data_IF_547257026352
#
_entry.id   IF_547257026352
#
_cell.length_a   1.000
_cell.length_b   1.000
_cell.length_c   1.000
_cell.angle_alpha   90.00
_cell.angle_beta   90.00
_cell.angle_gamma   90.00
#
_symmetry.space_group_name_H-M   'P 1'
#
loop_
_entity.id
_entity.type
_entity.pdbx_description
1 polymer ?
#
# COMPACT_ATOMS: atom_id res chain seq x y z
N UNK A 1 19.09 -42.26 -42.82
CA UNK A 1 18.11 -40.50 -42.33
C UNK A 1 17.86 -40.63 -40.66
N UNK A 2 18.37 -39.72 -39.83
CA UNK A 2 18.21 -39.58 -38.70
C UNK A 2 16.62 -38.98 -38.86
N UNK A 3 15.81 -39.40 -37.70
CA UNK A 3 14.27 -39.18 -37.90
C UNK A 3 13.98 -37.80 -37.25
N UNK A 4 14.13 -36.60 -38.09
CA UNK A 4 14.80 -35.37 -37.65
C UNK A 4 12.66 -34.93 -37.15
N UNK A 5 11.38 -35.51 -37.15
CA UNK A 5 10.64 -35.42 -36.30
C UNK A 5 10.81 -35.45 -35.17
N UNK A 6 11.86 -36.29 -33.91
CA UNK A 6 11.66 -36.47 -33.09
C UNK A 6 12.33 -35.25 -32.02
N UNK A 7 13.56 -34.70 -32.50
CA UNK A 7 14.23 -33.46 -31.44
C UNK A 7 12.82 -32.87 -31.90
N UNK A 8 12.47 -32.28 -32.95
CA UNK A 8 11.55 -30.86 -33.10
C UNK A 8 10.71 -30.97 -32.22
N UNK A 9 9.81 -32.77 -31.64
CA UNK A 9 8.49 -32.81 -30.93
C UNK A 9 9.14 -32.34 -29.21
N UNK A 10 10.30 -32.72 -29.13
CA UNK A 10 11.09 -32.62 -27.75
C UNK A 10 11.20 -31.14 -27.39
N UNK A 11 11.32 -30.55 -28.33
CA UNK A 11 11.82 -28.87 -28.12
C UNK A 11 10.34 -28.29 -28.20
N UNK A 12 9.32 -28.58 -28.87
CA UNK A 12 8.24 -28.01 -28.69
C UNK A 12 7.47 -27.75 -26.99
N UNK A 13 7.81 -29.28 -26.65
CA UNK A 13 7.48 -29.60 -25.10
C UNK A 13 8.57 -28.69 -24.30
N UNK A 14 9.26 -28.38 -24.40
CA UNK A 14 10.20 -27.75 -23.58
C UNK A 14 9.60 -26.45 -23.92
N UNK A 15 9.05 -25.73 -24.85
CA UNK A 15 8.44 -24.16 -24.88
C UNK A 15 7.61 -24.24 -23.88
N UNK A 16 7.04 -25.29 -23.55
CA UNK A 16 5.93 -25.45 -22.92
C UNK A 16 5.74 -24.94 -20.67
N UNK A 17 7.26 -25.02 -21.00
CA UNK A 17 7.37 -24.52 -19.27
C UNK A 17 7.20 -22.90 -19.49
N UNK A 18 7.04 -22.28 -20.08
CA UNK A 18 6.78 -20.83 -19.73
C UNK A 18 5.74 -20.02 -19.27
N UNK A 19 4.66 -20.98 -19.06
CA UNK A 19 3.28 -20.25 -18.90
C UNK A 19 2.66 -21.19 -17.22
N UNK A 20 3.73 -20.61 -16.41
CA UNK A 20 3.56 -21.01 -14.89
C UNK A 20 2.60 -20.18 -14.76
N UNK A 21 1.36 -19.54 -14.56
CA UNK A 21 0.47 -19.43 -13.55
C UNK A 21 1.04 -18.75 -12.26
N UNK A 22 2.37 -18.77 -12.31
CA UNK A 22 2.74 -18.93 -11.20
C UNK A 22 1.83 -17.47 -10.13
N UNK A 23 1.17 -17.80 -9.30
CA UNK A 23 0.37 -17.61 -8.26
C UNK A 23 1.51 -16.07 -7.54
N UNK A 24 1.55 -15.20 -7.72
CA UNK A 24 2.92 -14.48 -7.45
C UNK A 24 2.42 -13.95 -6.13
N UNK A 25 3.40 -14.47 -5.40
CA UNK A 25 3.28 -15.04 -3.92
C UNK A 25 3.33 -13.43 -3.32
N UNK A 26 2.18 -12.77 -2.49
CA UNK A 26 2.25 -11.39 -1.95
C UNK A 26 3.22 -11.33 -0.57
N UNK A 27 4.63 -10.28 -1.11
CA UNK A 27 5.61 -10.67 -0.22
C UNK A 27 4.57 -10.57 1.47
N UNK A 28 5.46 -11.67 2.16
CA UNK A 28 4.91 -11.72 3.66
C UNK A 28 5.01 -10.47 4.24
N UNK A 29 6.17 -9.55 3.97
CA UNK A 29 6.05 -7.99 4.76
C UNK A 29 4.93 -7.02 4.63
N UNK A 30 4.27 -7.66 3.21
CA UNK A 30 2.89 -6.32 2.99
C UNK A 30 2.20 -6.40 3.78
N UNK A 31 1.71 -5.33 4.87
CA UNK A 31 0.94 -5.13 5.31
C UNK A 31 -0.94 -5.50 4.44
N UNK A 32 -1.76 -6.41 5.14
CA UNK A 32 -2.93 -6.76 4.49
C UNK A 32 -3.65 -5.55 4.86
N UNK A 33 -3.52 -4.31 3.83
CA UNK A 33 -4.35 -3.00 4.48
C UNK A 33 -5.72 -3.35 3.76
N UNK A 34 -6.25 -3.42 3.17
CA UNK A 34 -7.21 -3.64 2.33
C UNK A 34 -8.64 -4.33 3.82
N UNK A 35 -7.74 -5.55 4.04
CA UNK A 35 -8.51 -6.55 4.38
C UNK A 35 -8.70 -6.22 6.06
N UNK A 36 -7.74 -5.09 6.45
CA UNK A 36 -7.16 -4.82 8.06
C UNK A 36 -8.30 -3.54 8.26
N UNK A 37 -8.68 -2.42 7.03
CA UNK A 37 -9.15 -1.34 7.01
C UNK A 37 -10.45 -1.70 6.72
N UNK A 38 -11.34 -2.63 5.77
CA UNK A 38 -12.73 -3.03 5.50
C UNK A 38 -13.29 -3.50 6.62
N UNK A 39 -12.03 -4.72 7.70
CA UNK A 39 -12.68 -5.24 8.89
C UNK A 39 -13.03 -3.91 10.60
N UNK A 40 -12.26 -2.94 9.81
CA UNK A 40 -11.86 -1.65 10.66
C UNK A 40 -13.52 -0.57 10.87
N UNK A 41 -13.83 -0.82 9.66
CA UNK A 41 -14.31 0.29 9.06
C UNK A 41 -15.76 0.23 8.55
N UNK A 42 -16.16 -1.56 8.38
CA UNK A 42 -17.17 -2.14 7.53
C UNK A 42 -17.18 -1.56 6.37
N UNK A 43 -18.16 -1.80 5.75
CA UNK A 43 -18.56 -1.66 4.09
C UNK A 43 -18.64 -0.10 3.78
N UNK A 44 -18.34 0.39 4.99
CA UNK A 44 -18.88 2.22 4.80
C UNK A 44 -17.19 2.69 3.99
N UNK A 45 -16.10 2.30 3.52
CA UNK A 45 -15.28 3.00 2.68
C UNK A 45 -14.97 2.26 1.79
N UNK A 46 -14.64 3.29 0.50
CA UNK A 46 -14.10 2.81 -0.50
C UNK A 46 -12.34 3.02 -0.59
N UNK A 47 -11.68 1.90 -0.81
CA UNK A 47 -10.79 2.08 -1.04
C UNK A 47 -10.34 2.38 -2.22
N UNK A 48 -9.34 3.05 -2.40
CA UNK A 48 -8.86 2.80 -3.88
C UNK A 48 -7.50 2.72 -4.42
N UNK A 49 -6.63 2.05 -4.96
CA UNK A 49 -6.07 1.71 -5.39
C UNK A 49 -5.40 2.30 -7.04
N UNK A 50 -4.33 3.52 -6.25
CA UNK A 50 -3.82 4.17 -7.21
C UNK A 50 -2.75 3.40 -8.18
N UNK A 51 -2.18 2.26 -7.34
CA UNK A 51 -1.27 1.40 -7.86
C UNK A 51 -1.21 -0.10 -7.29
N UNK A 52 -1.31 -0.57 -8.03
CA UNK A 52 -1.73 -2.16 -7.34
C UNK A 52 -0.71 -3.28 -8.69
N UNK A 53 0.58 -3.30 -7.70
CA UNK A 53 1.30 -4.25 -8.05
C UNK A 53 1.90 -5.05 -7.55
N UNK A 54 2.38 -6.46 -7.60
CA UNK A 54 2.87 -7.94 -6.76
C UNK A 54 4.22 -6.63 -5.90
N UNK A 55 5.03 -5.78 -6.28
CA UNK A 55 6.38 -5.46 -5.50
C UNK A 55 5.67 -3.90 -4.90
N UNK A 56 4.70 -3.63 -5.76
CA UNK A 56 4.27 -1.76 -4.97
C UNK A 56 2.89 -1.89 -5.42
N UNK A 57 2.25 -0.85 -3.84
CA UNK A 57 1.24 -0.51 -3.30
C UNK A 57 1.13 1.13 -3.24
N UNK A 58 -0.11 1.59 -3.79
CA UNK A 58 -0.31 2.65 -3.13
C UNK A 58 -2.17 2.63 -3.32
N UNK A 59 -2.25 2.82 -1.81
CA UNK A 59 -4.00 2.83 -1.72
C UNK A 59 -4.70 3.42 -0.76
N UNK A 60 -5.62 4.29 -1.01
CA UNK A 60 -6.39 5.20 0.35
C UNK A 60 -7.36 5.15 0.18
N UNK A 61 -8.13 5.99 1.18
CA UNK A 61 -9.23 5.89 1.54
C UNK A 61 -9.78 7.18 1.78
N UNK A 62 -10.98 7.86 2.15
CA UNK A 62 -11.18 9.19 2.29
C UNK A 62 -12.47 8.60 3.75
N UNK A 63 -12.11 9.52 4.47
CA UNK A 63 -13.14 9.71 6.09
C UNK A 63 -14.17 10.99 5.84
N UNK A 64 -15.12 10.96 6.11
CA UNK A 64 -15.61 12.20 6.91
C UNK A 64 -14.48 12.95 7.73
N UNK A 65 -14.93 14.72 7.96
CA UNK A 65 -13.47 15.04 8.66
C UNK A 65 -14.04 15.09 10.35
N UNK A 66 -15.25 15.14 10.50
CA UNK A 66 -15.59 15.07 11.66
C UNK A 66 -16.02 13.60 12.42
N UNK A 67 -15.05 12.71 11.69
CA UNK A 67 -15.72 11.03 12.62
C UNK A 67 -14.64 11.12 13.08
N UNK A 68 -14.65 10.39 13.88
CA UNK A 68 -13.95 9.37 14.75
C UNK A 68 -12.81 8.10 14.28
N UNK A 69 -13.62 7.59 13.46
CA UNK A 69 -12.90 6.82 12.59
C UNK A 69 -11.19 6.84 12.49
N UNK A 70 -10.87 7.99 12.07
CA UNK A 70 -9.62 8.33 12.17
C UNK A 70 -8.87 8.16 13.43
N UNK A 71 -9.08 8.05 14.68
CA UNK A 71 -8.37 7.54 15.92
C UNK A 71 -8.81 6.06 15.89
N UNK A 72 -9.76 5.48 15.59
CA UNK A 72 -9.76 3.74 15.35
C UNK A 72 -8.72 3.35 14.59
N UNK A 73 -8.34 4.33 13.03
CA UNK A 73 -7.31 3.54 12.18
C UNK A 73 -6.10 3.47 12.95
N UNK A 74 -5.79 4.94 13.86
CA UNK A 74 -4.16 4.97 14.76
C UNK A 74 -4.29 4.37 15.94
N UNK A 75 -5.59 3.52 16.41
CA UNK A 75 -5.53 2.77 17.23
C UNK A 75 -5.11 1.09 16.83
N UNK A 76 -5.64 0.79 15.30
CA UNK A 76 -5.26 -0.44 14.86
C UNK A 76 -3.77 -0.30 14.83
N UNK A 77 -3.54 0.57 13.98
CA UNK A 77 -1.75 0.57 13.71
C UNK A 77 -1.04 0.38 14.98
N UNK A 78 -1.26 0.94 16.11
CA UNK A 78 -1.02 0.93 17.43
C UNK A 78 -0.93 -0.58 17.68
N UNK A 79 -1.60 -1.03 17.60
CA UNK A 79 -1.81 -2.64 17.84
C UNK A 79 -1.54 -3.27 17.44
N UNK A 80 -1.22 -2.99 15.37
CA UNK A 80 -0.52 -4.19 14.40
C UNK A 80 1.10 -3.97 14.90
N UNK A 81 1.56 -3.24 15.68
CA UNK A 81 2.87 -2.64 15.77
C UNK A 81 3.79 -1.23 14.76
N UNK A 82 2.92 -0.84 14.41
CA UNK A 82 3.13 0.45 13.67
C UNK A 82 3.30 1.43 14.42
N UNK A 83 4.73 1.98 14.09
CA UNK A 83 5.42 3.25 14.62
C UNK A 83 5.20 4.30 14.12
N UNK A 84 5.00 5.57 14.85
CA UNK A 84 4.95 7.27 14.57
C UNK A 84 6.33 7.11 14.27
N UNK A 85 6.61 7.51 12.94
CA UNK A 85 7.53 8.29 12.42
C UNK A 85 7.95 9.65 12.53
N UNK A 86 6.65 10.06 12.60
CA UNK A 86 7.07 11.66 12.56
C UNK A 86 5.65 12.30 12.35
N UNK A 87 5.27 13.64 12.39
CA UNK A 87 4.12 14.61 12.44
C UNK A 87 4.78 15.94 11.74
N UNK A 88 4.34 15.83 10.25
CA UNK A 88 4.00 16.96 9.65
C UNK A 88 3.13 18.12 10.18
N UNK A 89 2.53 18.76 9.24
CA UNK A 89 1.22 19.56 9.22
C UNK A 89 0.31 19.17 8.66
N UNK A 90 -0.29 18.63 9.13
CA UNK A 90 -1.87 18.04 8.94
C UNK A 90 -1.40 16.54 8.50
N UNK A 91 -0.74 16.03 8.51
CA UNK A 91 0.32 14.18 8.44
C UNK A 91 0.85 13.71 9.02
N UNK A 92 0.44 12.95 9.95
CA UNK A 92 1.21 12.04 10.37
C UNK A 92 1.50 10.73 9.92
N UNK A 93 2.80 10.44 10.17
CA UNK A 93 3.40 8.99 9.03
C UNK A 93 4.33 8.47 10.13
N UNK A 94 3.42 6.92 9.65
CA UNK A 94 3.60 5.95 10.64
C UNK A 94 3.74 4.62 9.15
N UNK A 95 5.03 3.74 10.11
CA UNK A 95 6.04 3.07 9.41
C UNK A 95 5.55 1.31 10.29
N UNK A 96 5.77 0.17 9.12
CA UNK A 96 5.93 -0.84 9.70
C UNK A 96 7.15 -1.97 8.79
N UNK A 97 7.99 -1.81 9.43
CA UNK A 97 9.28 -2.66 9.27
C UNK A 97 9.55 -1.25 7.92
N UNK A 98 10.52 -1.74 6.79
CA UNK A 98 10.98 -1.08 5.94
C UNK A 98 10.26 -0.50 4.53
N UNK A 99 9.26 -1.61 4.39
CA UNK A 99 8.78 -1.51 3.57
C UNK A 99 6.95 -0.89 3.55
N UNK A 100 6.67 -0.60 4.36
CA UNK A 100 5.59 -0.17 4.51
C UNK A 100 5.20 1.21 5.50
N UNK A 101 4.46 2.22 4.64
CA UNK A 101 4.12 3.13 5.49
C UNK A 101 2.59 3.51 4.88
N UNK A 102 2.07 4.18 6.02
CA UNK A 102 0.73 4.96 6.35
C UNK A 102 1.19 6.32 6.52
N UNK A 103 0.63 7.23 5.58
CA UNK A 103 -0.21 8.67 5.99
C UNK A 103 -0.93 8.81 6.28
N UNK A 104 -1.65 9.38 7.69
CA UNK A 104 -2.68 10.08 8.28
C UNK A 104 -2.91 11.36 8.03
N UNK A 105 -3.71 11.84 6.87
CA UNK A 105 -4.14 13.11 6.44
C UNK A 105 -4.92 13.81 7.19
N UNK A 106 -5.23 14.80 8.06
CA UNK A 106 -6.16 15.93 8.55
C UNK A 106 -5.88 17.39 8.10
N UNK A 107 -6.77 17.94 6.96
CA UNK A 107 -6.54 19.10 6.45
C UNK A 107 -6.69 19.91 7.62
N UNK A 108 -5.82 20.70 7.38
CA UNK A 108 -5.58 22.10 8.28
C UNK A 108 -5.56 23.33 6.85
N UNK A 109 -5.48 24.08 7.63
CA UNK A 109 -5.39 25.50 7.45
C UNK A 109 -3.90 25.81 7.42
N UNK A 110 -2.94 26.22 6.00
CA UNK A 110 -1.91 26.90 5.87
C UNK A 110 -1.05 25.81 4.85
N UNK A 111 -2.07 24.59 4.69
CA UNK A 111 -1.27 23.36 3.57
C UNK A 111 -0.83 22.34 4.25
N UNK A 112 -0.72 20.91 3.57
CA UNK A 112 -0.32 19.84 3.91
C UNK A 112 1.47 19.32 3.90
N UNK A 113 1.83 19.34 4.57
CA UNK A 113 3.09 18.90 4.78
C UNK A 113 3.63 18.00 5.78
N UNK A 114 4.24 17.32 5.03
CA UNK A 114 5.44 15.61 5.65
C UNK A 114 6.17 15.88 6.83
N UNK A 115 6.47 14.96 7.51
CA UNK A 115 7.44 15.12 8.75
C UNK A 115 8.73 15.73 8.09
N UNK A 116 8.62 15.27 7.17
CA UNK A 116 10.27 16.06 6.47
C UNK A 116 10.13 17.37 5.44
N UNK A 117 8.68 18.25 5.61
CA UNK A 117 8.75 18.91 5.29
C UNK A 117 8.31 19.15 3.96
N UNK A 118 8.14 18.37 3.37
CA UNK A 118 7.44 17.77 2.06
C UNK A 118 6.23 18.49 1.62
N UNK A 119 5.76 19.09 0.71
CA UNK A 119 4.39 19.73 0.82
C UNK A 119 3.94 18.88 -0.08
N UNK A 120 2.56 18.44 0.57
CA UNK A 120 1.49 17.49 -0.03
C UNK A 120 0.84 18.03 -0.98
N UNK A 121 0.81 17.92 -2.44
CA UNK A 121 -0.99 18.42 -3.58
C UNK A 121 -1.73 18.00 -3.11
N UNK A 122 -2.99 18.36 -2.60
CA UNK A 122 -4.15 17.92 -2.14
C UNK A 122 -5.32 18.67 -2.93
N UNK A 123 -6.21 18.60 -3.95
CA UNK A 123 -7.52 19.05 -3.97
C UNK A 123 -8.76 19.29 -3.32
N UNK A 124 -8.97 18.31 -2.49
CA UNK A 124 -10.15 18.38 -1.83
C UNK A 124 -9.84 18.38 -0.09
N UNK A 125 -9.59 19.53 0.98
CA UNK A 125 -9.63 19.64 1.97
C UNK A 125 -10.78 19.50 2.91
N UNK A 126 -11.75 19.12 2.65
CA UNK A 126 -13.06 18.60 3.61
C UNK A 126 -12.92 17.57 3.74
N UNK A 127 -12.23 16.60 3.74
CA UNK A 127 -12.11 15.29 4.07
C UNK A 127 -10.93 14.90 4.65
N UNK A 128 -11.19 13.95 5.87
CA UNK A 128 -9.73 13.10 6.47
C UNK A 128 -9.65 12.57 5.25
N UNK A 129 -8.13 12.03 4.97
CA UNK A 129 -7.53 10.55 4.54
C UNK A 129 -6.59 9.50 4.82
N UNK A 130 -6.41 8.52 4.62
CA UNK A 130 -5.68 7.75 4.86
C UNK A 130 -4.89 7.12 3.89
N UNK A 131 -3.68 7.01 3.72
CA UNK A 131 -2.74 6.80 2.56
C UNK A 131 -1.96 5.52 2.67
N UNK A 132 -1.86 4.49 2.23
CA UNK A 132 -0.98 3.45 2.62
C UNK A 132 0.13 3.32 1.41
N UNK A 133 1.31 2.87 1.31
CA UNK A 133 1.98 2.63 0.71
C UNK A 133 3.13 1.68 1.07
N UNK A 134 3.48 0.93 -0.23
CA UNK A 134 4.32 -0.47 -0.32
C UNK A 134 5.32 -0.45 -1.21
N UNK A 135 6.51 -0.60 -0.93
CA UNK A 135 7.31 -0.90 -1.60
C UNK A 135 8.51 -2.28 -1.58
N UNK A 136 8.81 -3.53 -2.18
CA UNK A 136 9.10 -4.73 -1.62
C UNK A 136 10.56 -4.18 -1.86
N UNK A 137 11.31 -3.24 -3.04
CA UNK A 137 12.09 -2.55 -2.89
C UNK A 137 12.76 -1.87 -2.23
N UNK A 138 12.20 -1.39 -1.41
CA UNK A 138 12.33 0.08 -1.47
C UNK A 138 13.62 0.23 0.12
N UNK A 139 14.46 0.77 -0.26
CA UNK A 139 15.36 1.68 0.17
C UNK A 139 14.21 2.29 1.39
N UNK A 140 14.97 2.11 2.79
CA UNK A 140 13.73 2.36 3.65
C UNK A 140 12.43 3.78 3.58
N UNK A 141 11.76 3.51 3.32
CA UNK A 141 10.32 4.35 2.96
C UNK A 141 10.43 5.42 4.12
N UNK A 142 10.79 5.04 5.11
CA UNK A 142 10.44 5.59 6.57
C UNK A 142 11.95 6.08 7.20
N UNK A 143 13.05 6.21 6.37
CA UNK A 143 13.85 7.11 6.96
C UNK A 143 14.32 8.05 5.79
#
# INVERSE_FOLDING_TARGET
MINLFKPIVLFALFLQVGCTDAIYEQPSDKYPFKSQMVKLLESDIEIIDSLHKAEVQISYFELPKNSNKIESVVNLLKQDGWVLKGKGQGVDTYCLGLNNRVNIVVPVFGGLYDFKGGKLSRTDYSVNAVLYSYDKWGDDLCE
#
